data_IF_210406547303
#
_entry.id   IF_210406547303
#
_cell.length_a   1.000
_cell.length_b   1.000
_cell.length_c   1.000
_cell.angle_alpha   90.00
_cell.angle_beta   90.00
_cell.angle_gamma   90.00
#
_symmetry.space_group_name_H-M   'P 1'
#
loop_
_entity.id
_entity.type
_entity.pdbx_description
1 polymer ?
#
# COMPACT_ATOMS: atom_id res chain seq x y z
N UNK A 1 -33.37 2.71 -42.57
CA UNK A 1 -31.97 3.01 -42.73
C UNK A 1 -31.46 3.40 -41.21
N UNK A 2 -31.72 4.64 -40.76
CA UNK A 2 -31.39 4.98 -39.42
C UNK A 2 -31.43 4.09 -37.85
N UNK A 3 -32.59 3.62 -37.98
CA UNK A 3 -32.71 2.74 -36.98
C UNK A 3 -32.22 1.32 -36.43
N UNK A 4 -31.85 0.56 -37.80
CA UNK A 4 -30.98 -0.61 -37.89
C UNK A 4 -29.11 0.05 -37.61
N UNK A 5 -28.90 0.92 -38.22
CA UNK A 5 -27.56 1.41 -37.97
C UNK A 5 -27.57 1.48 -36.56
N UNK A 6 -28.24 2.51 -35.61
CA UNK A 6 -28.09 2.95 -34.62
C UNK A 6 -28.32 1.36 -33.36
N UNK A 7 -29.01 1.09 -33.73
CA UNK A 7 -29.05 -0.37 -33.21
C UNK A 7 -27.82 -1.13 -33.52
N UNK A 8 -26.98 -1.63 -34.46
CA UNK A 8 -25.62 -1.94 -34.78
C UNK A 8 -24.90 -1.54 -34.08
N UNK A 9 -24.65 -0.20 -34.06
CA UNK A 9 -23.97 0.54 -33.08
C UNK A 9 -23.53 0.64 -31.14
N UNK A 10 -25.22 0.30 -30.91
CA UNK A 10 -25.10 -0.71 -29.70
C UNK A 10 -24.89 -1.73 -29.49
N UNK A 11 -24.83 -2.59 -30.66
CA UNK A 11 -24.00 -3.76 -29.94
C UNK A 11 -23.11 -4.13 -29.81
N UNK A 12 -22.46 -3.09 -30.95
CA UNK A 12 -20.93 -3.10 -30.75
C UNK A 12 -19.92 -2.12 -29.93
N UNK A 13 -20.61 -1.51 -29.35
CA UNK A 13 -20.37 -0.99 -28.01
C UNK A 13 -20.68 -1.54 -26.69
N UNK A 14 -21.60 -2.31 -26.87
CA UNK A 14 -22.13 -3.55 -26.26
C UNK A 14 -21.12 -4.68 -25.64
N UNK A 15 -20.47 -5.09 -26.96
CA UNK A 15 -19.05 -6.08 -27.39
C UNK A 15 -18.04 -5.77 -27.12
N UNK A 16 -17.71 -4.40 -27.04
CA UNK A 16 -16.46 -3.36 -26.50
C UNK A 16 -16.86 -3.57 -25.47
N UNK A 17 -17.66 -3.25 -24.07
CA UNK A 17 -17.81 -3.25 -22.72
C UNK A 17 -17.45 -4.96 -22.21
N UNK A 18 -18.16 -5.84 -23.04
CA UNK A 18 -17.51 -7.17 -22.61
C UNK A 18 -16.20 -6.97 -22.65
N UNK A 19 -15.41 -6.34 -23.63
CA UNK A 19 -14.49 -6.84 -23.84
C UNK A 19 -13.71 -6.58 -22.61
N UNK A 20 -13.44 -5.03 -22.13
CA UNK A 20 -13.06 -4.22 -21.36
C UNK A 20 -13.42 -4.87 -19.57
N UNK A 21 -14.62 -5.74 -19.31
CA UNK A 21 -14.79 -6.74 -18.54
C UNK A 21 -14.21 -7.72 -18.49
N UNK A 22 -13.94 -8.37 -19.34
CA UNK A 22 -13.19 -9.84 -19.61
C UNK A 22 -11.67 -8.95 -18.98
N UNK A 23 -11.14 -7.86 -19.56
CA UNK A 23 -9.70 -7.85 -19.59
C UNK A 23 -9.86 -7.26 -17.70
N UNK A 24 -10.75 -6.15 -17.26
CA UNK A 24 -10.73 -5.83 -15.94
C UNK A 24 -10.36 -7.11 -14.96
N UNK A 25 -11.55 -7.72 -15.36
CA UNK A 25 -11.28 -9.29 -14.36
C UNK A 25 -9.95 -10.15 -14.50
N UNK A 26 -9.35 -10.41 -15.61
CA UNK A 26 -7.95 -10.61 -15.82
C UNK A 26 -6.92 -9.57 -14.88
N UNK A 27 -6.97 -8.74 -15.29
CA UNK A 27 -5.98 -7.55 -14.64
C UNK A 27 -6.19 -7.64 -13.01
N UNK A 28 -7.54 -7.53 -12.59
CA UNK A 28 -7.75 -7.56 -11.45
C UNK A 28 -7.38 -8.74 -10.44
N UNK A 29 -7.07 -10.21 -10.94
CA UNK A 29 -6.99 -11.11 -10.81
C UNK A 29 -5.48 -11.59 -11.08
N UNK A 30 -4.50 -10.62 -11.16
CA UNK A 30 -2.89 -10.40 -11.54
C UNK A 30 -2.36 -11.09 -10.18
N UNK A 31 -2.69 -10.63 -9.31
CA UNK A 31 -2.12 -11.04 -7.79
C UNK A 31 -1.75 -12.10 -7.65
N UNK A 32 -2.79 -13.39 -8.50
CA UNK A 32 -2.51 -15.06 -8.33
C UNK A 32 -1.24 -15.78 -9.64
N UNK A 33 -0.96 -14.91 -10.16
CA UNK A 33 0.64 -15.23 -11.26
C UNK A 33 1.63 -15.28 -10.34
N UNK A 34 2.58 -16.39 -9.68
CA UNK A 34 3.76 -16.49 -9.22
C UNK A 34 4.38 -15.68 -10.28
N UNK A 35 5.33 -14.71 -9.51
CA UNK A 35 6.23 -13.70 -10.21
C UNK A 35 7.35 -14.76 -11.08
N UNK A 36 7.96 -15.90 -10.37
CA UNK A 36 9.32 -16.32 -11.07
C UNK A 36 8.84 -16.92 -12.23
N UNK A 37 7.34 -17.44 -12.08
CA UNK A 37 7.68 -17.99 -13.68
C UNK A 37 6.68 -16.86 -14.76
N UNK A 38 5.86 -16.07 -14.34
CA UNK A 38 4.69 -14.71 -14.85
C UNK A 38 5.10 -13.20 -14.21
N UNK A 39 6.30 -12.83 -13.87
CA UNK A 39 6.20 -11.42 -13.10
C UNK A 39 5.49 -10.29 -14.56
N UNK A 40 5.61 -10.98 -15.48
CA UNK A 40 4.96 -9.94 -16.60
C UNK A 40 4.16 -9.31 -16.15
N UNK A 41 3.22 -10.48 -15.86
CA UNK A 41 1.49 -11.11 -15.71
C UNK A 41 1.30 -10.65 -14.53
N UNK A 42 2.17 -10.76 -13.81
CA UNK A 42 1.73 -10.59 -11.89
C UNK A 42 1.94 -8.88 -11.66
N UNK A 43 2.55 -8.18 -12.60
CA UNK A 43 2.10 -6.49 -12.52
C UNK A 43 1.02 -5.89 -13.56
N UNK A 44 -0.13 -7.10 -14.26
CA UNK A 44 -1.02 -6.30 -14.59
C UNK A 44 -2.02 -5.76 -13.62
N UNK A 45 -2.45 -5.89 -12.62
CA UNK A 45 -2.65 -5.54 -11.35
C UNK A 45 -2.54 -4.02 -11.30
N UNK A 46 -1.57 -2.98 -12.03
CA UNK A 46 -1.23 -1.84 -12.11
C UNK A 46 -2.13 -1.09 -13.16
N UNK A 47 -3.11 -2.20 -14.07
CA UNK A 47 -3.44 -1.51 -14.99
C UNK A 47 -4.85 -1.48 -14.58
N UNK A 48 -5.04 -1.57 -13.60
CA UNK A 48 -6.68 -1.98 -12.77
C UNK A 48 -7.38 -0.82 -12.58
N UNK A 49 -6.77 -0.10 -12.31
CA UNK A 49 -7.60 1.82 -12.09
C UNK A 49 -7.97 1.96 -13.66
N UNK A 50 -7.21 1.73 -14.69
CA UNK A 50 -7.72 2.34 -16.10
C UNK A 50 -8.74 1.73 -16.33
N UNK A 51 -8.92 0.03 -16.16
CA UNK A 51 -10.07 -0.70 -16.97
C UNK A 51 -10.67 -0.02 -15.45
N UNK A 52 -11.14 0.06 -14.36
CA UNK A 52 -11.84 0.44 -13.53
C UNK A 52 -12.68 1.84 -14.17
N UNK A 53 -11.86 3.07 -14.32
CA UNK A 53 -12.23 3.93 -15.13
C UNK A 53 -13.18 4.15 -16.40
N UNK A 54 -12.56 3.08 -17.25
CA UNK A 54 -13.28 2.77 -18.79
C UNK A 54 -14.98 1.90 -18.43
N UNK A 55 -14.54 0.93 -17.93
CA UNK A 55 -16.00 0.32 -17.05
C UNK A 55 -17.17 1.23 -16.23
N UNK A 56 -16.67 2.46 -15.58
CA UNK A 56 -17.25 3.41 -15.37
C UNK A 56 -17.79 4.34 -16.41
N UNK A 57 -17.22 4.58 -17.29
CA UNK A 57 -17.43 5.44 -18.36
C UNK A 57 -18.71 4.23 -19.00
N UNK A 58 -18.43 3.28 -19.47
CA UNK A 58 -19.45 2.43 -20.31
C UNK A 58 -21.07 2.35 -19.65
N UNK A 59 -21.05 2.15 -17.61
CA UNK A 59 -21.82 2.51 -17.03
C UNK A 59 -22.72 3.90 -17.66
N UNK A 60 -21.91 4.39 -17.26
CA UNK A 60 -22.43 6.41 -17.37
C UNK A 60 -22.97 6.17 -18.57
N UNK A 61 -22.68 6.03 -20.03
CA UNK A 61 -22.58 5.98 -21.11
C UNK A 61 -24.01 5.39 -21.49
N UNK A 62 -24.19 3.89 -20.67
CA UNK A 62 -25.48 3.33 -20.71
C UNK A 62 -26.65 3.79 -19.90
N UNK A 63 -26.41 4.16 -18.61
CA UNK A 63 -27.37 5.38 -18.01
C UNK A 63 -28.30 6.50 -18.75
N UNK A 64 -27.42 7.08 -19.47
CA UNK A 64 -27.74 8.50 -20.50
C UNK A 64 -27.98 7.58 -22.02
N UNK A 65 -27.60 6.54 -22.63
CA UNK A 65 -28.12 6.78 -23.79
C UNK A 65 -28.95 5.28 -24.15
N UNK A 66 -28.63 4.19 -23.09
CA UNK A 66 -29.45 3.16 -23.18
C UNK A 66 -29.18 2.13 -22.05
N UNK A 67 -30.02 2.66 -20.60
CA UNK A 67 -30.20 2.31 -19.76
C UNK A 67 -30.36 0.67 -19.68
N UNK A 68 -30.99 -0.26 -20.57
CA UNK A 68 -31.18 -1.85 -20.17
C UNK A 68 -29.72 -2.33 -20.39
N UNK A 69 -28.89 -1.36 -21.65
CA UNK A 69 -27.24 -2.49 -21.30
C UNK A 69 -26.38 -2.06 -20.33
N UNK A 70 -27.19 -0.93 -18.87
CA UNK A 70 -26.51 -0.50 -17.96
C UNK A 70 -26.33 -1.70 -17.28
N UNK A 71 -26.79 -3.32 -17.22
CA UNK A 71 -26.92 -4.56 -16.46
C UNK A 71 -25.27 -4.83 -16.82
N UNK A 72 -24.72 -4.52 -18.18
CA UNK A 72 -23.33 -4.82 -18.52
C UNK A 72 -22.16 -4.77 -17.78
N UNK A 73 -21.96 -3.36 -17.75
CA UNK A 73 -20.90 -3.06 -16.77
C UNK A 73 -21.06 -3.02 -15.16
N UNK A 74 -22.32 -3.52 -14.89
CA UNK A 74 -23.26 -3.43 -13.70
C UNK A 74 -22.68 -5.00 -12.78
N UNK A 75 -22.98 -5.60 -14.31
CA UNK A 75 -22.67 -7.32 -13.65
C UNK A 75 -21.17 -7.49 -13.75
N UNK A 76 -20.04 -7.19 -14.33
CA UNK A 76 -18.85 -6.43 -14.58
C UNK A 76 -18.12 -6.19 -13.34
N UNK A 77 -18.99 -5.13 -12.75
CA UNK A 77 -18.90 -4.73 -11.33
C UNK A 77 -18.59 -5.85 -10.03
N UNK A 78 -19.90 -6.57 -10.30
CA UNK A 78 -20.02 -7.65 -9.27
C UNK A 78 -19.27 -8.90 -9.72
N UNK A 79 -18.85 -9.31 -10.37
CA UNK A 79 -18.21 -10.18 -11.11
C UNK A 79 -16.62 -9.73 -10.20
N UNK A 80 -16.12 -8.62 -10.56
CA UNK A 80 -14.82 -8.15 -10.67
C UNK A 80 -14.94 -7.12 -8.98
N UNK A 81 -15.78 -7.83 -7.86
CA UNK A 81 -16.44 -7.16 -6.50
C UNK A 81 -15.02 -6.96 -5.79
N UNK A 82 -14.71 -8.33 -5.42
CA UNK A 82 -13.16 -8.62 -5.14
C UNK A 82 -12.09 -7.39 -5.37
N UNK A 83 -11.48 -7.45 -6.53
CA UNK A 83 -10.16 -6.66 -7.09
C UNK A 83 -10.86 -5.09 -7.17
N UNK A 84 -12.42 -4.68 -7.09
CA UNK A 84 -12.89 -3.46 -6.54
C UNK A 84 -12.29 -2.82 -5.62
N UNK A 85 -12.90 -3.48 -4.66
CA UNK A 85 -12.95 -3.47 -3.37
C UNK A 85 -11.90 -3.04 -2.60
N UNK A 86 -10.44 -4.23 -3.06
CA UNK A 86 -9.07 -4.02 -2.72
C UNK A 86 -8.24 -2.94 -3.65
N UNK A 87 -9.14 -2.65 -4.49
CA UNK A 87 -8.40 -0.78 -5.05
C UNK A 87 -9.35 0.53 -4.63
N UNK A 88 -10.80 -0.15 -4.45
CA UNK A 88 -11.50 1.53 -4.10
C UNK A 88 -12.27 0.92 -3.13
N UNK A 89 -11.81 0.56 -1.85
CA UNK A 89 -12.76 0.14 -0.66
C UNK A 89 -13.70 1.55 -0.42
N UNK A 90 -14.89 1.18 -0.24
CA UNK A 90 -15.82 2.20 0.33
C UNK A 90 -16.43 0.97 1.65
N UNK A 91 -16.03 2.10 2.69
CA UNK A 91 -16.54 1.76 4.42
C UNK A 91 -17.82 2.68 4.85
N UNK A 92 -18.70 2.25 4.69
CA UNK A 92 -19.54 3.26 6.19
C UNK A 92 -18.98 3.05 7.40
N UNK A 93 -18.26 4.46 7.90
CA UNK A 93 -17.56 5.10 8.76
C UNK A 93 -18.54 4.97 10.13
N UNK A 94 -18.65 3.84 11.03
CA UNK A 94 -19.20 3.79 12.42
C UNK A 94 -18.69 4.49 13.54
N UNK A 95 -18.93 5.03 14.40
CA UNK A 95 -17.74 5.27 15.49
C UNK A 95 -16.89 4.74 16.20
N UNK A 96 -15.86 5.18 16.19
CA UNK A 96 -14.62 4.78 17.07
C UNK A 96 -14.70 4.48 18.48
N UNK A 97 -14.84 3.41 18.72
CA UNK A 97 -15.09 2.91 20.31
C UNK A 97 -14.07 3.57 20.81
N UNK A 98 -14.14 3.80 22.23
CA UNK A 98 -12.74 4.00 23.10
C UNK A 98 -12.14 3.03 23.55
N UNK A 99 -10.71 3.53 23.74
CA UNK A 99 -9.90 2.47 24.08
C UNK A 99 -9.01 1.73 22.90
N UNK A 100 -9.10 2.32 21.40
CA UNK A 100 -8.14 1.91 20.43
C UNK A 100 -7.01 2.47 20.48
N UNK A 101 -6.04 1.83 20.16
CA UNK A 101 -4.64 2.33 19.90
C UNK A 101 -4.45 2.93 18.45
N UNK A 102 -3.59 4.14 18.10
CA UNK A 102 -3.52 4.54 17.28
C UNK A 102 -2.08 3.91 16.73
N UNK A 103 -2.18 3.46 15.38
CA UNK A 103 -0.95 3.27 14.78
C UNK A 103 -0.44 3.67 13.10
N UNK A 104 0.60 4.62 13.56
CA UNK A 104 1.29 5.02 11.68
C UNK A 104 1.73 4.14 11.47
N UNK A 105 1.92 4.10 9.87
CA UNK A 105 3.10 3.91 8.87
C UNK A 105 3.19 4.84 8.25
N UNK A 106 4.76 5.13 8.32
CA UNK A 106 5.21 6.23 7.39
C UNK A 106 6.96 5.64 6.77
N UNK A 107 6.62 5.70 5.25
CA UNK A 107 8.10 6.14 4.85
C UNK A 107 8.24 7.36 4.56
N UNK A 108 9.65 7.55 5.19
CA UNK A 108 10.22 9.32 5.92
C UNK A 108 10.86 9.80 4.10
N UNK A 109 11.35 8.99 3.40
CA UNK A 109 12.45 9.11 2.68
C UNK A 109 13.63 9.94 3.80
N UNK A 110 14.05 9.50 4.28
CA UNK A 110 15.78 10.14 5.46
C UNK A 110 14.91 11.40 6.18
N UNK A 111 13.67 11.29 6.28
CA UNK A 111 13.05 12.22 7.41
C UNK A 111 12.77 13.88 6.22
N UNK A 112 12.17 13.57 5.26
CA UNK A 112 11.87 14.19 3.92
C UNK A 112 12.90 14.85 3.05
N UNK A 113 14.12 14.19 2.93
CA UNK A 113 15.26 14.26 2.71
C UNK A 113 16.02 15.51 3.31
N UNK A 114 15.90 16.04 4.52
CA UNK A 114 15.96 16.93 5.74
C UNK A 114 15.29 18.14 5.86
N UNK A 115 14.19 18.30 5.32
CA UNK A 115 13.01 19.22 4.76
C UNK A 115 12.61 19.82 6.42
N UNK A 116 13.04 21.03 6.47
CA UNK A 116 12.85 21.92 7.66
C UNK A 116 11.80 23.20 7.73
N UNK A 117 10.98 23.80 8.45
CA UNK A 117 10.48 24.73 9.04
C UNK A 117 11.23 26.23 9.15
N UNK A 118 10.81 27.02 9.13
CA UNK A 118 11.47 28.48 9.84
C UNK A 118 11.93 28.51 10.58
N UNK A 119 11.69 27.56 12.03
CA UNK A 119 12.51 27.86 13.09
C UNK A 119 13.43 26.86 13.24
N UNK A 120 13.86 26.07 11.36
CA UNK A 120 15.07 24.74 11.91
C UNK A 120 14.33 23.52 12.47
N UNK A 121 13.18 23.31 12.41
CA UNK A 121 12.63 21.82 13.09
C UNK A 121 12.04 21.04 11.76
N UNK A 122 12.99 19.55 11.76
CA UNK A 122 12.39 18.57 10.65
C UNK A 122 10.82 18.60 10.84
N UNK A 123 10.15 18.77 9.86
CA UNK A 123 8.94 18.81 9.45
C UNK A 123 8.44 17.05 9.03
N UNK A 124 8.90 16.24 9.46
CA UNK A 124 8.58 14.93 9.60
C UNK A 124 8.43 14.43 11.02
N UNK A 125 9.72 15.56 11.54
CA UNK A 125 9.56 15.04 13.17
C UNK A 125 8.10 16.05 13.87
N UNK A 126 7.84 16.90 13.71
CA UNK A 126 7.17 18.14 14.00
C UNK A 126 5.66 16.94 14.07
N UNK A 127 5.58 16.61 12.39
CA UNK A 127 4.37 15.73 12.25
C UNK A 127 4.26 14.73 13.23
N UNK A 128 4.96 13.90 13.32
CA UNK A 128 5.02 12.58 14.11
C UNK A 128 4.61 13.06 15.86
N UNK A 129 5.15 14.19 15.93
CA UNK A 129 4.82 14.80 17.54
C UNK A 129 3.22 15.39 17.22
N UNK A 130 3.05 15.76 16.54
CA UNK A 130 1.58 16.26 16.08
C UNK A 130 0.34 14.78 16.40
N UNK A 131 0.53 13.81 15.56
CA UNK A 131 0.12 12.59 15.22
C UNK A 131 -0.13 12.16 16.80
N UNK A 132 0.95 12.16 17.60
CA UNK A 132 0.53 11.57 18.84
C UNK A 132 0.06 10.00 19.02
N UNK A 133 0.42 9.11 17.82
CA UNK A 133 -0.03 7.57 17.51
C UNK A 133 0.61 7.08 18.90
N UNK A 134 0.18 5.62 19.16
CA UNK A 134 0.79 5.06 20.31
C UNK A 134 1.78 4.39 20.13
N UNK A 135 1.80 3.54 18.32
CA UNK A 135 2.65 3.13 17.80
C UNK A 135 2.85 3.60 16.72
N UNK A 136 4.30 4.04 16.23
CA UNK A 136 4.70 4.33 14.77
C UNK A 136 6.02 3.48 13.87
N UNK A 137 5.49 3.08 13.12
CA UNK A 137 6.55 2.13 12.33
C UNK A 137 6.86 3.34 11.09
N UNK A 138 8.27 3.67 11.17
CA UNK A 138 8.96 4.37 9.98
C UNK A 138 9.71 3.56 8.92
N UNK A 139 9.64 3.69 7.77
CA UNK A 139 10.64 3.07 6.66
C UNK A 139 11.71 4.21 6.14
N UNK A 140 12.46 3.76 5.68
CA UNK A 140 14.20 5.15 4.86
C UNK A 140 14.13 6.04 6.15
N UNK A 141 14.12 5.69 7.73
CA UNK A 141 14.30 6.30 8.38
C UNK A 141 15.90 6.19 9.39
N UNK A 142 16.53 6.92 8.19
CA UNK A 142 17.84 6.99 8.75
C UNK A 142 18.35 8.29 9.50
N UNK A 143 18.49 8.62 10.37
CA UNK A 143 18.76 9.84 11.23
C UNK A 143 19.90 10.18 11.06
N UNK A 144 19.84 11.41 10.63
CA UNK A 144 21.30 12.57 11.16
C UNK A 144 21.62 12.74 12.46
N UNK A 145 22.63 13.28 12.82
CA UNK A 145 23.36 13.91 14.01
C UNK A 145 22.04 14.90 14.59
N UNK A 146 21.33 15.38 13.81
CA UNK A 146 20.35 16.59 13.87
C UNK A 146 19.37 15.84 14.17
N UNK A 147 18.68 14.99 13.70
CA UNK A 147 17.28 14.44 13.62
C UNK A 147 17.73 13.50 14.84
N UNK A 148 18.64 13.17 15.48
CA UNK A 148 19.13 12.87 16.62
C UNK A 148 19.04 13.57 17.95
N UNK A 149 19.01 14.66 17.63
CA UNK A 149 18.74 15.57 18.85
C UNK A 149 17.06 16.16 18.88
N UNK A 150 16.95 16.73 17.76
CA UNK A 150 15.25 16.51 17.60
C UNK A 150 14.23 15.88 18.11
N UNK A 151 14.26 14.22 17.64
CA UNK A 151 13.91 13.00 18.06
C UNK A 151 14.15 12.69 19.76
N UNK A 152 15.34 13.02 20.32
CA UNK A 152 15.72 12.62 21.63
C UNK A 152 15.04 13.85 22.26
N UNK A 153 14.94 15.39 21.51
CA UNK A 153 13.76 16.64 22.47
C UNK A 153 12.16 16.46 22.69
N UNK A 154 11.99 15.77 21.16
CA UNK A 154 10.45 16.37 20.51
C UNK A 154 9.61 14.71 20.53
N UNK A 155 10.06 14.02 20.73
CA UNK A 155 9.91 12.05 20.49
C UNK A 155 9.68 11.51 21.42
N UNK A 156 11.28 11.49 22.29
CA UNK A 156 11.53 10.66 23.05
C UNK A 156 10.86 10.74 24.47
N UNK A 157 10.59 12.18 25.05
CA UNK A 157 9.61 12.40 25.46
C UNK A 157 8.32 11.54 25.75
N UNK A 158 7.52 11.42 24.66
CA UNK A 158 6.17 11.08 24.02
C UNK A 158 6.09 9.29 23.74
N UNK A 159 7.29 8.80 23.60
CA UNK A 159 7.57 7.83 23.21
C UNK A 159 9.12 7.01 23.95
N UNK A 160 8.86 6.54 25.32
CA UNK A 160 9.65 5.55 25.56
C UNK A 160 10.42 4.67 25.15
N UNK A 161 10.35 3.96 24.53
CA UNK A 161 10.52 2.89 23.49
C UNK A 161 10.52 2.93 22.74
N UNK A 162 12.23 3.22 21.96
CA UNK A 162 12.51 3.39 20.26
C UNK A 162 13.18 2.25 19.97
N UNK A 163 13.22 2.03 18.64
CA UNK A 163 14.58 1.27 18.27
C UNK A 163 14.51 1.79 16.85
N UNK A 164 16.22 1.65 16.29
CA UNK A 164 16.71 1.78 15.02
C UNK A 164 17.12 0.54 14.63
N UNK A 165 16.98 -0.32 13.49
CA UNK A 165 17.59 -1.23 12.38
C UNK A 165 17.70 -0.93 11.67
N UNK A 166 18.91 -0.70 11.30
CA UNK A 166 20.06 -0.64 10.18
C UNK A 166 20.12 -1.64 9.35
N UNK A 167 19.84 -1.67 8.06
CA UNK A 167 20.29 -2.86 6.66
C UNK A 167 21.80 -3.22 7.24
N UNK A 168 21.77 -4.47 7.10
CA UNK A 168 23.67 -5.03 7.12
C UNK A 168 24.58 -4.09 6.10
N UNK A 169 23.87 -3.85 4.96
CA UNK A 169 24.53 -3.37 4.28
C UNK A 169 24.88 -1.63 4.24
N UNK A 170 24.12 -1.26 5.04
CA UNK A 170 23.66 0.64 5.53
C UNK A 170 22.93 0.45 4.59
N UNK A 171 22.49 1.80 4.25
CA UNK A 171 21.68 2.56 3.36
C UNK A 171 20.23 2.79 3.65
N UNK A 172 20.25 1.95 4.45
CA UNK A 172 18.05 1.88 4.63
C UNK A 172 17.97 1.47 6.24
N UNK A 173 17.32 2.00 6.75
CA UNK A 173 16.68 1.72 8.46
C UNK A 173 15.48 1.76 8.73
N UNK A 174 14.70 0.67 9.25
CA UNK A 174 13.81 0.77 10.24
C UNK A 174 13.53 1.40 11.08
N UNK A 175 12.49 2.23 11.85
CA UNK A 175 12.59 2.79 13.41
C UNK A 175 11.08 2.38 13.59
N UNK A 176 11.00 2.48 15.09
CA UNK A 176 9.80 1.82 15.98
C UNK A 176 9.85 2.79 16.60
N UNK A 177 8.80 4.01 16.92
CA UNK A 177 8.43 4.56 18.30
C UNK A 177 7.33 3.62 18.53
N UNK A 178 7.32 3.85 20.24
CA UNK A 178 6.25 3.19 20.89
C UNK A 178 6.06 3.30 22.28
N UNK A 179 4.49 3.77 22.76
CA UNK A 179 4.70 4.20 23.78
C UNK A 179 4.20 2.77 25.06
N UNK A 180 4.40 1.66 24.40
CA UNK A 180 4.55 0.68 24.94
C UNK A 180 5.77 -0.46 24.52
N UNK A 181 5.98 -0.92 25.61
CA UNK A 181 7.68 -1.49 25.81
C UNK A 181 7.80 -2.75 25.00
N UNK A 182 9.28 -2.40 24.23
CA UNK A 182 9.59 -3.57 23.66
C UNK A 182 9.84 -4.39 24.59
N UNK A 183 9.79 -5.62 24.25
CA UNK A 183 10.09 -6.95 25.04
C UNK A 183 11.38 -7.37 23.83
N UNK A 184 11.32 -7.61 22.93
CA UNK A 184 12.22 -8.22 22.07
C UNK A 184 12.32 -7.74 20.70
N UNK A 185 13.16 -8.00 20.02
CA UNK A 185 13.60 -7.93 18.31
C UNK A 185 13.84 -8.97 17.70
N UNK A 186 13.41 -9.00 16.47
CA UNK A 186 14.27 -9.97 15.60
C UNK A 186 14.20 -9.79 14.11
N UNK A 187 14.82 -10.06 13.40
CA UNK A 187 15.11 -10.10 11.94
C UNK A 187 14.41 -11.16 10.91
N UNK A 188 13.22 -10.94 10.49
CA UNK A 188 12.68 -11.79 9.87
C UNK A 188 14.03 -12.47 8.44
N UNK A 189 14.54 -13.65 8.57
CA UNK A 189 15.33 -13.98 7.69
C UNK A 189 15.24 -13.95 5.96
N UNK A 190 15.73 -13.08 5.51
CA UNK A 190 15.83 -13.19 4.14
C UNK A 190 16.68 -12.75 3.45
N UNK A 191 16.78 -12.55 1.72
CA UNK A 191 17.82 -11.88 1.43
C UNK A 191 17.24 -10.86 0.97
N UNK A 192 18.28 -9.67 0.51
CA UNK A 192 17.57 -8.35 -0.23
C UNK A 192 18.99 -7.73 0.09
N UNK A 193 19.12 -6.60 -1.03
CA UNK A 193 19.80 -5.94 -1.24
C UNK A 193 20.23 -4.79 -0.41
N UNK A 194 19.42 -3.93 0.16
CA UNK A 194 18.68 -2.68 0.75
C UNK A 194 17.74 -2.78 1.86
N UNK A 195 16.71 -4.17 1.87
CA UNK A 195 15.48 -3.96 2.53
C UNK A 195 15.42 -5.11 3.28
N UNK A 196 14.15 -5.01 4.30
CA UNK A 196 14.10 -5.53 5.55
C UNK A 196 13.06 -5.66 6.14
N UNK A 197 12.27 -6.66 7.40
CA UNK A 197 11.35 -6.67 7.89
C UNK A 197 11.71 -6.93 9.06
N UNK A 198 11.45 -6.25 10.21
CA UNK A 198 11.77 -6.24 11.72
C UNK A 198 10.28 -6.83 12.27
N UNK A 199 10.49 -7.73 12.95
CA UNK A 199 10.11 -8.19 14.25
C UNK A 199 9.96 -7.52 15.66
N UNK A 200 8.50 -7.14 16.57
CA UNK A 200 8.83 -6.86 17.57
C UNK A 200 7.92 -6.85 18.24
N UNK A 201 8.46 -8.01 19.80
CA UNK A 201 7.60 -7.92 20.80
C UNK A 201 6.78 -6.81 21.25
N UNK A 202 6.30 -6.43 21.96
CA UNK A 202 5.45 -5.15 22.75
C UNK A 202 4.29 -5.57 23.20
N UNK A 203 4.53 -5.38 24.55
CA UNK A 203 3.40 -5.50 25.90
C UNK A 203 2.68 -4.45 25.60
N UNK A 204 1.67 -4.56 25.10
CA UNK A 204 0.58 -3.35 24.84
C UNK A 204 -0.83 -3.70 25.47
N UNK A 205 -0.97 -3.15 26.59
CA UNK A 205 -1.76 -2.97 27.68
C UNK A 205 -1.23 -4.61 28.80
N UNK A 206 -2.15 -5.34 28.25
CA UNK A 206 -2.49 -6.62 28.90
C UNK A 206 -2.02 -8.13 28.20
N UNK A 207 -1.88 -7.50 26.99
CA UNK A 207 -0.96 -8.71 25.72
C UNK A 207 0.23 -7.93 25.46
N UNK A 208 0.78 -9.37 24.95
CA UNK A 208 1.91 -9.26 23.84
C UNK A 208 1.62 -9.21 22.55
N UNK A 209 1.90 -8.47 21.70
CA UNK A 209 1.44 -8.24 20.50
C UNK A 209 2.46 -8.43 19.59
N UNK A 210 2.87 -8.87 18.64
CA UNK A 210 4.08 -9.08 17.26
C UNK A 210 3.62 -8.26 16.42
N UNK A 211 4.48 -6.98 16.39
CA UNK A 211 4.35 -5.91 15.52
C UNK A 211 5.58 -6.52 14.30
N UNK A 212 5.06 -6.06 13.12
CA UNK A 212 5.97 -6.46 11.79
C UNK A 212 6.22 -4.90 11.23
N UNK A 213 7.82 -4.67 10.96
CA UNK A 213 7.03 -3.22 10.33
C UNK A 213 8.58 -3.79 9.27
N UNK A 214 7.92 -3.80 7.71
CA UNK A 214 8.05 -4.02 6.57
C UNK A 214 8.78 -3.09 5.56
N UNK A 215 9.59 -3.27 4.76
CA UNK A 215 10.43 -2.82 3.87
C UNK A 215 10.96 -3.66 2.85
N UNK A 216 10.24 -3.70 1.81
CA UNK A 216 10.29 -5.07 0.85
C UNK A 216 10.74 -4.11 -0.54
N UNK A 217 11.59 -5.32 -1.19
CA UNK A 217 12.11 -4.61 -2.49
C UNK A 217 11.46 -3.69 -2.91
N UNK A 218 12.38 -2.42 -3.60
CA UNK A 218 11.77 -1.05 -4.09
C UNK A 218 11.55 -1.82 -5.87
N UNK A 219 10.94 -0.92 -6.20
CA UNK A 219 11.31 -1.53 -7.97
C UNK A 219 12.34 -0.80 -8.48
N UNK A 220 13.25 -0.48 -8.06
CA UNK A 220 14.65 -0.38 -8.81
C UNK A 220 14.38 1.08 -9.98
N UNK A 221 13.75 1.98 -10.38
CA UNK A 221 13.04 2.30 -10.71
C UNK A 221 13.96 4.17 -10.79
N UNK A 222 14.91 4.54 -11.88
CA UNK A 222 15.41 5.49 -11.91
C UNK A 222 14.57 6.90 -11.90
N UNK A 223 14.64 8.26 -11.39
CA UNK A 223 14.70 9.22 -11.65
C UNK A 223 13.97 9.78 -12.88
N UNK A 224 14.86 9.32 -13.93
CA UNK A 224 15.08 9.28 -15.56
C UNK A 224 13.92 8.19 -15.86
N UNK A 225 13.43 6.84 -15.21
CA UNK A 225 12.43 6.48 -15.71
C UNK A 225 11.34 7.04 -14.99
N UNK A 226 10.98 6.84 -14.01
CA UNK A 226 9.98 8.34 -13.64
C UNK A 226 9.46 9.10 -14.19
N UNK A 227 10.70 9.77 -14.51
CA UNK A 227 10.13 11.39 -15.73
C UNK A 227 9.35 10.42 -17.15
N UNK A 228 10.38 9.57 -17.95
CA UNK A 228 9.96 9.05 -19.06
C UNK A 228 8.61 8.09 -18.68
N UNK A 229 8.48 7.64 -17.61
CA UNK A 229 7.30 7.19 -17.10
C UNK A 229 5.63 8.32 -17.39
N UNK A 230 5.94 9.88 -16.68
CA UNK A 230 5.38 10.19 -16.50
C UNK A 230 5.13 11.25 -18.09
N UNK A 231 5.88 11.41 -18.73
CA UNK A 231 5.71 11.69 -20.09
C UNK A 231 5.53 10.85 -21.51
N UNK A 232 5.00 9.26 -20.87
CA UNK A 232 4.20 8.61 -21.64
C UNK A 232 2.92 9.00 -20.98
N UNK A 233 3.00 8.87 -19.90
CA UNK A 233 1.27 8.65 -19.38
C UNK A 233 0.42 10.06 -20.25
N UNK A 234 1.24 11.23 -20.31
CA UNK A 234 0.60 12.50 -20.45
C UNK A 234 1.18 12.56 -22.18
N UNK A 235 1.43 11.78 -22.61
CA UNK A 235 1.41 11.93 -24.10
C UNK A 235 2.47 12.89 -25.05
N UNK A 236 3.69 12.70 -24.25
CA UNK A 236 4.78 13.82 -24.61
C UNK A 236 6.32 13.10 -25.40
N UNK A 237 5.82 11.36 -25.64
CA UNK A 237 6.58 10.77 -25.96
C UNK A 237 6.53 10.53 -27.10
N UNK A 238 7.49 10.37 -28.11
CA UNK A 238 7.03 10.27 -29.72
C UNK A 238 6.94 8.74 -29.58
N UNK A 239 6.59 7.67 -30.89
CA UNK A 239 5.81 6.94 -30.93
C UNK A 239 6.94 5.58 -29.86
N UNK A 240 7.99 5.26 -31.07
CA UNK A 240 9.03 4.58 -30.85
C UNK A 240 9.92 4.68 -29.33
N UNK A 241 9.60 6.25 -29.26
CA UNK A 241 10.30 6.31 -27.62
C UNK A 241 9.16 5.61 -26.61
N UNK A 242 8.17 5.78 -26.49
CA UNK A 242 7.20 5.29 -25.89
C UNK A 242 6.69 3.76 -25.76
N UNK A 243 7.44 2.97 -27.14
CA UNK A 243 7.61 1.67 -27.25
C UNK A 243 8.53 1.32 -26.12
N UNK A 244 9.63 1.54 -26.68
CA UNK A 244 11.41 1.47 -25.84
C UNK A 244 10.97 1.74 -24.03
N UNK A 245 10.47 3.00 -23.84
CA UNK A 245 10.22 3.19 -22.57
C UNK A 245 9.13 2.34 -21.78
N UNK A 246 8.17 1.84 -22.58
CA UNK A 246 7.35 0.88 -22.00
C UNK A 246 7.56 0.00 -21.79
N UNK A 247 8.82 -0.93 -22.56
CA UNK A 247 9.16 -2.28 -22.48
C UNK A 247 10.39 -2.46 -21.36
N UNK A 248 11.46 -0.85 -21.19
CA UNK A 248 12.05 -1.12 -20.16
C UNK A 248 11.45 -1.23 -18.95
N UNK A 249 10.29 -0.07 -18.85
CA UNK A 249 9.30 -0.61 -17.55
C UNK A 249 9.24 -1.63 -17.31
N UNK A 250 8.77 -2.40 -18.30
CA UNK A 250 8.08 -3.97 -17.88
C UNK A 250 9.15 -4.59 -17.23
N UNK A 251 9.54 -4.48 -17.99
CA UNK A 251 10.95 -4.96 -17.34
C UNK A 251 11.73 -4.84 -15.96
N UNK A 252 12.21 -4.12 -15.61
CA UNK A 252 12.42 -3.30 -14.33
C UNK A 252 11.18 -3.76 -13.27
N UNK A 253 9.74 -3.40 -13.47
CA UNK A 253 9.06 -3.69 -12.81
C UNK A 253 9.08 -5.17 -12.38
N UNK A 254 9.20 -6.19 -13.63
CA UNK A 254 9.05 -7.46 -13.67
C UNK A 254 10.30 -7.78 -13.20
N UNK A 255 10.99 -7.90 -13.06
CA UNK A 255 12.43 -8.13 -11.95
C UNK A 255 12.28 -7.70 -10.46
N UNK A 256 11.89 -6.37 -10.51
CA UNK A 256 11.72 -5.98 -9.45
C UNK A 256 10.61 -6.68 -8.37
N UNK A 257 9.88 -7.27 -8.99
CA UNK A 257 8.41 -8.09 -8.18
C UNK A 257 9.00 -9.62 -8.24
N UNK A 258 9.93 -10.35 -9.12
CA UNK A 258 10.76 -11.49 -8.90
C UNK A 258 11.58 -11.00 -7.26
N UNK A 259 12.40 -10.33 -7.44
CA UNK A 259 13.23 -9.89 -5.85
C UNK A 259 12.35 -9.76 -4.79
N UNK A 260 10.80 -9.30 -4.73
CA UNK A 260 9.85 -9.31 -3.60
C UNK A 260 8.95 -10.03 -3.84
N UNK A 261 8.91 -11.11 -3.99
CA UNK A 261 8.43 -11.79 -3.94
C UNK A 261 8.38 -13.03 -3.34
N UNK A 262 9.73 -13.56 -2.73
CA UNK A 262 10.81 -14.43 -1.69
C UNK A 262 10.61 -13.81 -0.44
N UNK A 263 10.65 -12.38 -0.57
CA UNK A 263 10.52 -11.51 0.91
C UNK A 263 9.11 -11.43 1.35
N UNK A 264 8.31 -11.24 0.31
CA UNK A 264 6.73 -11.52 0.99
C UNK A 264 6.44 -12.67 1.81
N UNK A 265 7.00 -14.10 0.64
CA UNK A 265 6.79 -15.46 1.36
C UNK A 265 7.45 -15.59 2.68
N UNK A 266 8.63 -15.19 2.58
CA UNK A 266 9.28 -15.19 4.39
C UNK A 266 8.12 -14.76 5.20
N UNK A 267 7.99 -12.98 4.93
CA UNK A 267 7.02 -12.47 5.84
C UNK A 267 6.30 -13.29 5.95
N UNK A 268 5.14 -13.56 4.85
CA UNK A 268 3.68 -14.83 5.29
C UNK A 268 4.48 -15.83 6.06
N UNK A 269 5.41 -16.55 5.74
CA UNK A 269 5.87 -18.09 6.75
C UNK A 269 6.05 -17.44 8.23
N UNK A 270 6.77 -16.33 8.59
CA UNK A 270 7.01 -15.94 10.16
C UNK A 270 5.52 -15.82 10.37
N UNK A 271 4.25 -14.79 9.76
CA UNK A 271 3.44 -14.47 10.20
C UNK A 271 2.51 -16.22 10.48
N UNK A 272 2.43 -17.27 9.32
CA UNK A 272 2.07 -18.58 9.86
C UNK A 272 2.28 -19.67 10.55
N UNK A 273 3.80 -19.10 11.10
CA UNK A 273 4.71 -19.33 12.23
C UNK A 273 4.19 -19.01 13.97
N UNK A 274 3.62 -17.62 13.75
CA UNK A 274 3.14 -16.70 14.38
C UNK A 274 1.28 -16.78 14.75
N UNK A 275 0.90 -17.71 13.82
CA UNK A 275 -0.75 -16.93 14.25
C UNK A 275 -1.69 -16.72 15.10
N UNK A 276 -1.45 -17.63 16.14
CA UNK A 276 -2.03 -17.90 17.50
C UNK A 276 -1.43 -16.48 17.86
N UNK A 277 -0.77 -15.95 17.88
CA UNK A 277 -0.23 -14.66 18.74
C UNK A 277 -1.51 -13.44 18.12
N UNK A 278 -1.34 -12.25 18.46
CA UNK A 278 -1.96 -11.05 18.25
C UNK A 278 -0.97 -10.47 17.72
N UNK A 279 -0.96 -9.84 15.69
CA UNK A 279 -0.34 -9.70 15.51
C UNK A 279 -0.86 -8.16 14.46
N UNK A 280 0.12 -6.93 14.49
CA UNK A 280 -0.16 -5.70 13.84
C UNK A 280 1.03 -5.96 13.08
N UNK A 281 0.90 -5.60 11.16
CA UNK A 281 1.83 -5.68 10.71
C UNK A 281 1.68 -4.12 10.11
N UNK A 282 2.71 -3.51 9.65
CA UNK A 282 2.93 -1.98 9.09
C UNK A 282 3.96 -2.09 7.73
N UNK A 283 4.13 -0.96 6.66
CA UNK A 283 5.28 -1.24 6.07
C UNK A 283 4.73 -0.58 4.48
N UNK A 284 5.96 -0.49 4.07
CA UNK A 284 5.93 -0.33 2.48
C UNK A 284 6.31 -1.51 1.72
N UNK A 285 5.34 -2.14 1.15
CA UNK A 285 5.11 -3.12 0.12
C UNK A 285 5.69 -3.01 -1.07
N UNK A 286 6.08 -1.59 -1.58
CA UNK A 286 6.66 -1.15 -2.84
C UNK A 286 5.72 -1.99 -3.62
N UNK A 287 4.53 -2.03 -3.52
CA UNK A 287 3.68 -3.10 -4.47
C UNK A 287 1.84 -3.01 -3.83
N UNK A 288 1.63 -2.62 -4.86
CA UNK A 288 -0.07 -2.21 -5.13
C UNK A 288 -0.97 -3.17 -3.86
N UNK A 289 -1.70 -3.04 -3.73
CA UNK A 289 -3.50 -3.99 -3.69
C UNK A 289 -3.29 -5.20 -4.42
N UNK A 290 -3.21 -5.40 -5.68
CA UNK A 290 -3.13 -5.98 -6.40
C UNK A 290 -1.76 -6.47 -6.94
N UNK A 291 -1.69 -7.20 -6.00
CA UNK A 291 -0.28 -7.51 -6.05
C UNK A 291 -0.08 -9.00 -5.28
N UNK A 292 1.01 -9.56 -6.29
CA UNK A 292 1.44 -10.77 -5.31
C UNK A 292 2.03 -11.05 -4.16
N UNK A 293 2.60 -10.08 -3.62
CA UNK A 293 2.98 -9.50 -2.57
C UNK A 293 2.00 -9.26 -1.39
N UNK A 294 1.15 -8.36 -2.06
CA UNK A 294 0.27 -8.15 -1.26
C UNK A 294 -0.95 -8.99 -0.65
N UNK A 295 -1.30 -9.58 -1.13
CA UNK A 295 -1.76 -11.09 -1.41
C UNK A 295 -1.26 -12.31 -0.45
N UNK A 296 0.35 -12.59 -0.78
CA UNK A 296 0.86 -13.28 0.35
C UNK A 296 0.92 -13.17 1.50
N UNK A 297 0.76 -11.81 2.21
CA UNK A 297 1.61 -11.46 3.15
C UNK A 297 -0.55 -11.32 4.48
N UNK A 298 -0.92 -10.77 2.83
CA UNK A 298 -2.38 -10.12 3.88
C UNK A 298 -3.11 -11.99 3.73
N UNK A 299 -2.74 -12.99 3.31
CA UNK A 299 -3.30 -14.25 3.40
C UNK A 299 -4.45 -14.80 4.77
N UNK A 300 -3.47 -14.25 5.74
CA UNK A 300 -4.21 -14.68 7.44
C UNK A 300 -4.28 -13.26 8.13
N UNK A 301 -4.21 -12.03 7.59
CA UNK A 301 -4.47 -10.46 8.09
C UNK A 301 -5.70 -10.20 7.64
N UNK A 302 -5.81 -9.16 8.25
CA UNK A 302 -7.10 -8.28 7.80
C UNK A 302 -6.19 -6.66 7.26
N UNK A 303 -6.00 -6.58 6.02
CA UNK A 303 -6.06 -5.08 5.40
C UNK A 303 -7.16 -4.11 6.27
N UNK A 304 -6.20 -3.34 7.22
CA UNK A 304 -7.13 -2.09 7.36
C UNK A 304 -7.57 -0.73 6.63
N UNK A 305 -6.94 -0.71 6.01
CA UNK A 305 -7.59 0.26 4.61
C UNK A 305 -8.54 -0.31 3.85
N UNK A 306 -8.36 -1.94 3.48
CA UNK A 306 -9.29 -2.39 2.96
C UNK A 306 -10.93 -2.46 4.09
N UNK A 307 -10.50 -2.73 4.81
CA UNK A 307 -11.47 -2.75 6.17
C UNK A 307 -12.46 -1.93 6.97
N UNK A 308 -12.06 -0.51 6.47
CA UNK A 308 -12.37 0.83 7.53
C UNK A 308 -11.70 1.82 6.92
N UNK A 309 -11.42 1.51 5.47
CA UNK A 309 -10.73 3.11 4.42
C UNK A 309 -11.60 3.30 3.59
N UNK A 310 -11.61 4.64 2.64
CA UNK A 310 -12.49 4.53 1.59
C UNK A 310 -11.33 5.29 0.42
N UNK A 311 -12.03 4.60 -0.76
CA UNK A 311 -11.36 5.46 -2.01
C UNK A 311 -9.87 4.63 -2.03
N UNK A 312 -9.38 5.02 -3.37
CA UNK A 312 -7.91 4.59 -3.52
C UNK A 312 -6.80 4.39 -2.40
N UNK A 313 -6.81 5.33 -1.66
CA UNK A 313 -5.99 6.23 -0.48
C UNK A 313 -4.56 5.76 -1.03
N UNK A 314 -4.15 6.58 -2.00
CA UNK A 314 -2.76 6.74 -2.47
C UNK A 314 -1.88 7.22 -1.63
N UNK A 315 -1.10 6.08 -1.34
CA UNK A 315 0.11 6.32 -0.31
C UNK A 315 1.74 7.03 -0.58
N UNK A 316 2.02 6.81 -2.28
CA UNK A 316 3.01 6.75 -3.27
C UNK A 316 2.42 7.91 -4.22
N UNK A 317 2.79 8.70 -4.20
CA UNK A 317 2.68 9.75 -5.21
C UNK A 317 3.75 10.77 -6.07
N UNK A 318 4.65 9.89 -6.37
CA UNK A 318 5.95 10.52 -6.98
C UNK A 318 6.38 10.34 -8.61
N UNK A 319 7.17 11.02 -9.20
CA UNK A 319 7.06 10.53 -10.70
C UNK A 319 6.21 9.93 -11.37
N UNK A 320 4.47 10.23 -11.34
CA UNK A 320 3.38 10.12 -11.96
C UNK A 320 3.06 8.39 -11.59
N UNK A 321 3.42 8.13 -10.60
CA UNK A 321 2.91 7.41 -9.91
C UNK A 321 2.20 7.52 -8.58
N UNK A 322 0.80 7.19 -8.82
CA UNK A 322 0.34 7.25 -7.69
C UNK A 322 -0.68 6.14 -7.08
N UNK A 323 -0.25 5.50 -6.14
CA UNK A 323 -0.70 4.12 -6.05
C UNK A 323 -0.48 4.25 -4.03
N UNK A 324 -1.48 2.50 -3.74
CA UNK A 324 -1.43 2.45 -2.50
C UNK A 324 -0.44 1.32 -2.20
N UNK A 325 0.88 1.66 -1.80
CA UNK A 325 2.03 0.82 -1.37
C UNK A 325 1.75 0.64 -0.07
N UNK A 326 2.15 1.48 1.08
CA UNK A 326 2.26 1.35 2.19
C UNK A 326 0.76 1.27 3.08
N UNK A 327 1.10 0.00 3.95
CA UNK A 327 0.09 -1.09 4.33
C UNK A 327 0.05 -1.00 5.73
N UNK A 328 -1.12 -1.49 6.64
CA UNK A 328 -1.45 -1.62 7.65
C UNK A 328 -2.21 -2.82 7.94
N UNK A 329 -1.98 -3.87 8.71
CA UNK A 329 -2.66 -4.87 8.61
C UNK A 329 -2.68 -5.79 9.66
N UNK A 330 -3.36 -6.12 10.39
CA UNK A 330 -3.88 -6.89 11.65
C UNK A 330 -4.79 -8.37 11.41
N UNK A 331 -4.11 -9.05 12.78
CA UNK A 331 -4.86 -10.44 13.15
C UNK A 331 -6.15 -10.57 13.21
N UNK A 332 -7.37 -11.21 13.52
CA UNK A 332 -8.87 -10.86 13.76
C UNK A 332 -8.84 -10.78 15.06
N UNK A 333 -8.15 -10.80 16.11
CA UNK A 333 -8.43 -10.25 17.43
C UNK A 333 -8.38 -8.95 17.19
N UNK A 334 -8.13 -8.25 16.37
CA UNK A 334 -8.44 -6.76 16.02
C UNK A 334 -9.25 -6.30 15.33
N UNK A 335 -10.20 -5.13 15.45
CA UNK A 335 -11.07 -4.80 14.77
C UNK A 335 -10.57 -2.84 14.31
N UNK A 336 -10.28 -2.95 12.93
CA UNK A 336 -9.77 -1.42 12.01
C UNK A 336 -11.13 -0.59 12.52
N UNK A 337 -10.49 0.68 12.56
CA UNK A 337 -11.54 1.78 12.50
C UNK A 337 -10.57 3.09 11.66
N UNK A 338 -11.32 3.73 10.97
CA UNK A 338 -10.72 5.09 10.49
C UNK A 338 -9.52 5.07 10.26
N UNK A 339 -9.14 3.67 9.41
CA UNK A 339 -7.79 3.45 8.47
C UNK A 339 -8.12 4.65 7.30
N UNK A 340 -6.65 5.37 7.27
CA UNK A 340 -6.99 6.43 6.09
C UNK A 340 -5.32 6.95 5.67
N UNK A 341 -5.03 7.23 4.78
CA UNK A 341 -4.02 7.98 3.76
C UNK A 341 -3.97 9.38 4.22
N UNK A 342 -3.35 9.88 4.78
CA UNK A 342 -2.77 11.58 5.14
C UNK A 342 -2.07 12.10 4.40
N UNK A 343 -2.83 13.22 3.30
CA UNK A 343 -1.90 14.05 2.32
C UNK A 343 -1.82 15.18 3.06
N UNK A 344 -2.17 15.39 4.26
CA UNK A 344 -1.36 16.77 4.91
C UNK A 344 0.06 16.91 4.81
N UNK A 345 1.01 15.77 4.92
CA UNK A 345 2.45 16.09 4.79
C UNK A 345 2.89 15.36 3.55
N UNK A 346 3.51 16.33 2.94
CA UNK A 346 4.38 15.81 1.73
C UNK A 346 5.63 16.23 0.96
N UNK A 347 6.40 16.45 2.62
CA UNK A 347 7.93 16.52 2.55
C UNK A 347 8.55 14.86 2.05
N UNK A 348 8.29 14.14 1.95
CA UNK A 348 8.50 12.87 1.26
C UNK A 348 7.59 12.14 0.20
N UNK A 349 7.90 11.34 -0.59
CA UNK A 349 7.56 10.63 -1.62
C UNK A 349 6.35 9.83 -1.41
N UNK A 350 5.79 9.72 -0.12
CA UNK A 350 4.70 8.41 0.77
C UNK A 350 4.14 9.52 1.13
N UNK A 351 2.94 9.42 1.49
CA UNK A 351 1.80 9.87 2.25
C UNK A 351 2.10 8.78 4.04
N UNK A 352 2.05 9.00 4.98
CA UNK A 352 1.22 8.36 6.18
C UNK A 352 0.25 7.50 5.91
N UNK A 353 0.35 6.33 6.36
CA UNK A 353 -1.52 5.76 6.29
C UNK A 353 -1.14 5.39 8.06
N UNK A 354 -2.26 5.61 8.76
CA UNK A 354 -2.96 5.44 10.20
C UNK A 354 -4.23 5.02 10.28
N UNK A 355 -4.31 3.97 11.04
CA UNK A 355 -5.36 3.83 11.47
C UNK A 355 -5.68 3.10 13.03
N UNK A 356 -6.85 3.28 13.37
CA UNK A 356 -7.62 3.08 14.67
C UNK A 356 -7.54 1.42 15.02
N UNK A 357 -6.91 0.75 15.95
CA UNK A 357 -7.23 -0.49 16.33
C UNK A 357 -7.99 -0.81 17.68
N UNK A 358 -8.77 -1.35 17.51
CA UNK A 358 -9.73 -1.62 18.72
C UNK A 358 -9.35 -3.31 18.96
N UNK A 359 -8.64 -3.98 20.35
CA UNK A 359 -8.76 -5.33 20.63
C UNK A 359 -9.66 -5.46 21.06
N UNK A 360 -10.23 -6.60 20.36
CA UNK A 360 -11.31 -7.43 20.45
C UNK A 360 -11.51 -8.24 22.07
N UNK A 361 -12.43 -8.53 22.65
CA UNK A 361 -12.39 -8.90 23.82
C UNK A 361 -11.78 -10.58 23.57
N UNK A 362 -11.26 -11.65 24.18
CA UNK A 362 -10.83 -13.03 24.29
C UNK A 362 -11.91 -13.63 23.99
N UNK A 363 -12.47 -14.46 23.04
CA UNK A 363 -12.99 -15.72 22.92
C UNK A 363 -13.22 -16.24 24.38
N UNK A 364 -13.91 -16.33 25.00
CA UNK A 364 -13.78 -17.44 25.85
C UNK A 364 -14.50 -18.71 25.23
N UNK A 365 -12.81 -19.73 25.82
CA UNK A 365 -12.96 -21.01 24.98
C UNK A 365 -13.97 -22.03 25.70
#
# INVERSE_FOLDING_TARGET
MFKGFKEFTYKMVAGANVATIIVMLLVGFSDFFQPEKFAALANLGLLFPVFLIVNLGFLLFWLLFRSKYAIIPFLGFLICFVPVRKYMPINFSGETPKGCIKVLSYNTWNFGAQTEDAEGTNICIAYLQEQDADIICLQEACPTSRNIEQIDSMLKPMYAYQDTTMHVNGGNCLMLLSKYPILSKERIPYESKGNMSVAYRLKVKDREVLLINNHLETTGLSLEDRRQFKNLVIGKLQVDTAEETSKLLVVKLAEATKKRAPEAEAVAKYIQQHKEQSIILCGDFNDGPISYAHRTIAKDLTDCYIASGNGPGISYHHGGFFVRIDNIMCSDDWEPYECKVDDKIAVSDHYPIICKLKMRPKKQK
#
